data_IF_731538183115
#
_entry.id   IF_731538183115
#
_cell.length_a   1.000
_cell.length_b   1.000
_cell.length_c   1.000
_cell.angle_alpha   90.00
_cell.angle_beta   90.00
_cell.angle_gamma   90.00
#
_symmetry.space_group_name_H-M   'P 1'
#
loop_
_entity.id
_entity.type
_entity.pdbx_description
1 polymer ?
#
# COMPACT_ATOMS: atom_id res chain seq x y z
N UNK A 1 -8.88 -6.79 -4.76
CA UNK A 1 -7.56 -5.72 -4.63
C UNK A 1 -7.45 -5.55 -3.07
N UNK A 2 -5.57 -5.89 -2.96
CA UNK A 2 -5.60 -6.32 -1.23
C UNK A 2 -5.13 -5.08 -1.31
N UNK A 3 -5.04 -4.12 -0.36
CA UNK A 3 -3.98 -3.06 0.69
C UNK A 3 -2.25 -3.56 0.66
N UNK A 4 -1.78 -2.19 0.58
CA UNK A 4 -0.17 -2.77 0.91
C UNK A 4 0.02 -3.52 1.94
N UNK A 5 -1.37 -2.99 3.38
CA UNK A 5 -1.08 -3.89 4.85
C UNK A 5 -1.11 -5.40 4.93
N UNK A 6 -2.63 -5.20 3.92
CA UNK A 6 -2.91 -7.08 3.65
C UNK A 6 -2.05 -7.75 3.32
N UNK A 7 -1.26 -7.00 2.13
CA UNK A 7 -0.30 -8.22 1.38
C UNK A 7 0.83 -8.15 2.18
N UNK A 8 1.38 -7.50 2.94
CA UNK A 8 2.41 -7.44 4.04
C UNK A 8 2.16 -8.55 5.10
N UNK A 9 1.23 -8.46 5.54
CA UNK A 9 0.05 -9.36 6.96
C UNK A 9 0.31 -10.76 5.99
N UNK A 10 -0.32 -10.72 4.81
CA UNK A 10 -0.62 -12.06 3.88
C UNK A 10 0.81 -13.04 3.55
N UNK A 11 1.69 -12.23 3.07
CA UNK A 11 3.28 -12.92 2.86
C UNK A 11 4.24 -12.60 3.98
N UNK A 12 3.21 -12.56 5.41
CA UNK A 12 3.89 -12.52 6.72
C UNK A 12 5.75 -11.35 6.79
N UNK A 13 5.47 -10.63 5.63
CA UNK A 13 6.03 -9.46 5.55
C UNK A 13 6.50 -8.65 6.21
N UNK A 14 7.22 -8.26 7.05
CA UNK A 14 7.25 -7.17 8.01
C UNK A 14 8.09 -5.88 7.43
N UNK A 15 7.01 -4.92 7.57
CA UNK A 15 7.18 -3.47 6.61
C UNK A 15 8.77 -2.86 6.89
N UNK A 16 9.71 -3.15 7.68
CA UNK A 16 10.58 -2.71 7.51
C UNK A 16 12.00 -3.73 6.47
N UNK A 17 11.19 -5.10 6.45
CA UNK A 17 11.71 -5.32 5.49
C UNK A 17 11.92 -4.92 3.99
N UNK A 18 10.44 -5.10 3.80
CA UNK A 18 9.63 -4.33 2.57
C UNK A 18 10.46 -3.20 1.89
N UNK A 19 10.22 -2.19 3.05
CA UNK A 19 10.91 -1.05 2.90
C UNK A 19 12.56 -1.08 2.70
N UNK A 20 13.55 -1.83 3.16
CA UNK A 20 14.72 -1.99 2.72
C UNK A 20 14.46 -2.83 1.45
N UNK A 21 13.70 -3.57 0.84
CA UNK A 21 13.38 -4.10 -0.28
C UNK A 21 13.19 -3.08 -1.49
N UNK A 22 12.20 -2.31 -1.66
CA UNK A 22 11.96 -0.59 -2.42
C UNK A 22 13.45 0.55 -1.94
N UNK A 23 14.00 0.16 -1.42
CA UNK A 23 15.10 1.52 -0.96
C UNK A 23 14.50 2.59 -0.31
N UNK A 24 13.16 2.32 0.73
CA UNK A 24 12.54 3.58 1.31
C UNK A 24 12.93 3.06 2.90
N UNK A 25 12.46 4.21 3.45
CA UNK A 25 12.30 3.98 5.05
C UNK A 25 10.61 3.75 5.74
N UNK A 26 11.41 3.19 6.62
CA UNK A 26 10.28 1.91 6.94
C UNK A 26 8.75 2.94 7.37
N UNK A 27 9.27 4.42 7.84
CA UNK A 27 8.35 5.21 8.11
C UNK A 27 7.58 5.64 7.13
N UNK A 28 7.70 5.79 6.18
CA UNK A 28 7.45 6.10 4.77
C UNK A 28 6.28 4.83 4.53
N UNK A 29 7.12 3.36 4.35
CA UNK A 29 6.25 2.32 4.28
C UNK A 29 4.99 2.49 4.84
N UNK A 30 5.31 2.78 6.01
CA UNK A 30 4.08 2.92 7.21
C UNK A 30 2.90 3.89 6.46
N UNK A 31 3.30 5.04 6.35
CA UNK A 31 2.46 5.96 6.03
C UNK A 31 1.60 5.43 4.32
N UNK A 32 2.51 4.87 3.68
CA UNK A 32 2.14 4.13 2.76
C UNK A 32 0.72 3.06 3.21
N UNK A 33 0.94 2.28 3.97
CA UNK A 33 0.04 1.25 4.68
C UNK A 33 -1.26 1.71 5.26
N UNK A 34 -1.24 3.13 5.98
CA UNK A 34 -2.23 3.90 6.70
C UNK A 34 -2.89 4.60 5.57
N UNK A 35 -2.29 4.64 4.09
CA UNK A 35 -2.75 5.71 3.09
C UNK A 35 -2.97 6.80 3.71
N UNK A 36 -2.16 7.22 4.47
CA UNK A 36 -1.43 9.21 4.77
C UNK A 36 -0.46 9.78 4.21
N UNK A 37 -0.11 8.46 3.20
CA UNK A 37 0.73 9.25 1.73
C UNK A 37 0.55 8.56 0.90
N UNK A 38 0.78 9.03 -0.36
CA UNK A 38 0.47 8.41 -1.75
C UNK A 38 2.43 8.14 -2.33
N UNK A 39 2.59 6.91 -2.33
CA UNK A 39 4.00 6.68 -3.15
C UNK A 39 4.24 7.61 -4.47
N UNK A 40 5.44 7.76 -4.47
CA UNK A 40 6.17 9.47 -5.55
C UNK A 40 6.31 8.22 -6.60
N UNK A 41 6.41 8.92 -8.17
CA UNK A 41 6.22 8.22 -9.04
C UNK A 41 6.98 6.59 -9.39
N UNK A 42 8.21 7.23 -8.50
CA UNK A 42 9.88 6.38 -8.52
C UNK A 42 9.55 5.44 -7.72
N UNK A 43 8.63 5.48 -6.41
CA UNK A 43 8.42 4.05 -5.92
C UNK A 43 7.41 3.02 -6.05
N UNK A 44 6.17 3.88 -6.82
CA UNK A 44 5.01 3.40 -7.44
C UNK A 44 5.19 2.02 -7.99
N UNK A 45 6.24 2.10 -9.32
CA UNK A 45 7.33 1.11 -9.72
C UNK A 45 7.63 -0.14 -8.70
N UNK A 46 8.24 -0.02 -7.82
CA UNK A 46 9.20 -0.64 -7.08
C UNK A 46 7.47 -1.37 -6.18
N UNK A 47 6.60 -0.69 -5.97
CA UNK A 47 5.56 -1.51 -5.36
C UNK A 47 4.91 -2.57 -5.87
N UNK A 48 4.73 -2.08 -7.16
CA UNK A 48 4.32 -2.92 -8.10
C UNK A 48 5.09 -4.15 -8.50
N UNK A 49 6.43 -3.80 -9.07
CA UNK A 49 7.54 -5.02 -9.16
C UNK A 49 7.29 -5.84 -7.88
N UNK A 50 7.94 -5.72 -6.94
CA UNK A 50 8.22 -6.46 -5.30
C UNK A 50 6.81 -7.68 -5.48
N UNK A 51 5.46 -6.66 -5.41
CA UNK A 51 4.13 -7.42 -5.22
C UNK A 51 3.84 -8.08 -6.00
N UNK A 52 4.14 -8.30 -7.39
CA UNK A 52 3.81 -8.48 -8.99
C UNK A 52 2.49 -8.12 -9.02
N UNK A 53 2.42 -6.56 -9.13
CA UNK A 53 0.72 -6.13 -9.24
C UNK A 53 -0.18 -6.73 -8.44
N UNK A 54 -0.22 -7.16 -7.40
CA UNK A 54 -0.97 -7.14 -6.46
C UNK A 54 -1.14 -5.86 -5.23
N UNK A 55 -0.28 -4.79 -5.48
CA UNK A 55 -0.63 -3.85 -4.86
C UNK A 55 -0.29 -2.71 -5.95
N UNK A 56 -1.30 -1.83 -6.71
CA UNK A 56 -1.12 -0.83 -7.67
C UNK A 56 -1.51 0.67 -6.73
N UNK A 57 -1.54 1.27 -7.39
CA UNK A 57 -1.71 2.88 -7.07
C UNK A 57 -3.37 2.94 -6.67
N UNK A 58 -4.17 2.61 -7.53
CA UNK A 58 -5.17 2.69 -7.16
C UNK A 58 -5.68 2.69 -6.03
N UNK A 59 -5.26 1.12 -5.12
CA UNK A 59 -4.63 0.84 -3.62
C UNK A 59 -4.72 2.02 -2.65
N UNK A 60 -3.27 3.24 -3.24
CA UNK A 60 -3.01 4.00 -2.49
C UNK A 60 -4.37 5.70 -2.34
N UNK A 61 -5.01 5.40 -3.70
CA UNK A 61 -5.93 6.43 -3.66
C UNK A 61 -7.33 6.46 -2.81
N UNK A 62 -7.50 5.02 -2.34
CA UNK A 62 -8.47 4.67 -1.85
C UNK A 62 -9.77 4.88 -2.98
N UNK A 63 -9.07 3.73 -3.81
CA UNK A 63 -10.19 3.90 -6.25
C UNK A 63 -10.48 2.36 -5.39
N UNK A 64 -10.99 2.08 -4.33
CA UNK A 64 -11.87 1.18 -4.24
C UNK A 64 -13.37 1.50 -3.92
N UNK A 65 -14.43 1.09 -4.81
CA UNK A 65 -15.65 1.50 -4.31
C UNK A 65 -15.46 1.67 -2.53
N UNK A 66 -15.61 3.02 -2.41
CA UNK A 66 -16.17 3.37 -0.93
C UNK A 66 -18.03 2.51 -1.09
N UNK A 67 -17.41 1.40 -0.01
CA UNK A 67 -18.43 0.59 1.27
C UNK A 67 -18.53 2.02 1.97
N UNK A 68 -18.62 3.37 2.06
CA UNK A 68 -19.36 4.00 3.06
C UNK A 68 -20.44 4.51 2.39
N UNK A 69 -21.40 3.33 2.51
CA UNK A 69 -22.54 3.66 2.26
C UNK A 69 -23.17 3.60 4.02
N UNK A 70 -23.00 4.55 4.92
CA UNK A 70 -23.53 4.80 5.93
C UNK A 70 -23.40 6.36 6.22
N UNK A 71 -24.10 6.66 5.99
CA UNK A 71 -25.33 8.03 6.82
C UNK A 71 -25.93 8.83 5.98
N UNK A 72 -27.11 8.52 5.50
CA UNK A 72 -28.20 9.89 6.47
C UNK A 72 -29.52 9.18 6.37
N UNK A 73 -29.79 8.53 7.38
CA UNK A 73 -31.10 8.08 7.91
C UNK A 73 -32.55 9.60 8.39
#
# INVERSE_FOLDING_TARGET
MATLGEWLDEENVPVVVFAVRIGRSPQAVRRYVNGERIPDRETMPLIVAETGGKVTANDFFGIGTSSSAEEAA
#
